data_IF_604264876425
#
_entry.id   IF_604264876425
#
_cell.length_a   1.000
_cell.length_b   1.000
_cell.length_c   1.000
_cell.angle_alpha   90.00
_cell.angle_beta   90.00
_cell.angle_gamma   90.00
#
_symmetry.space_group_name_H-M   'P 1'
#
loop_
_entity.id
_entity.type
_entity.pdbx_description
1 polymer ?
#
# COMPACT_ATOMS: atom_id res chain seq x y z
N UNK A 1 64.77 16.95 8.00
CA UNK A 1 63.45 17.44 6.64
C UNK A 1 63.32 16.50 6.20
N UNK A 2 61.56 15.70 6.50
CA UNK A 2 61.81 14.65 5.32
C UNK A 2 60.24 14.90 4.70
N UNK A 3 60.82 15.46 3.35
CA UNK A 3 60.06 16.16 2.01
C UNK A 3 58.37 15.06 1.75
N UNK A 4 56.83 15.84 2.38
CA UNK A 4 55.86 14.92 1.62
C UNK A 4 55.78 14.43 0.80
N UNK A 5 55.63 13.82 -0.01
CA UNK A 5 54.95 13.21 -1.29
C UNK A 5 53.31 13.50 -1.46
N UNK A 6 53.19 14.10 -2.55
CA UNK A 6 51.48 14.43 -2.57
C UNK A 6 51.11 12.78 -3.31
N UNK A 7 50.23 12.32 -2.74
CA UNK A 7 49.58 11.33 -2.89
C UNK A 7 48.16 11.10 -3.95
N UNK A 8 48.59 10.69 -4.43
CA UNK A 8 48.17 10.36 -6.00
C UNK A 8 46.97 9.15 -5.89
N UNK A 9 46.32 9.35 -4.64
CA UNK A 9 45.37 8.39 -4.67
C UNK A 9 43.95 9.48 -4.29
N UNK A 10 43.36 10.42 -4.69
CA UNK A 10 42.29 11.18 -4.83
C UNK A 10 41.69 11.20 -6.23
N UNK A 11 40.56 10.84 -6.53
CA UNK A 11 39.92 10.73 -7.76
C UNK A 11 39.75 12.28 -7.60
N UNK A 12 40.18 12.51 -8.52
CA UNK A 12 39.53 14.33 -9.00
C UNK A 12 38.15 14.36 -9.43
N UNK A 13 37.31 14.68 -8.90
CA UNK A 13 36.00 14.71 -9.24
C UNK A 13 35.73 15.82 -10.24
N UNK A 14 36.12 15.68 -11.72
CA UNK A 14 36.15 16.22 -12.79
C UNK A 14 34.92 16.32 -13.26
N UNK A 15 33.47 16.27 -12.31
CA UNK A 15 32.70 16.61 -12.45
C UNK A 15 31.84 17.90 -12.59
N UNK A 16 31.98 18.74 -13.56
CA UNK A 16 31.34 20.08 -13.65
C UNK A 16 29.88 19.79 -13.42
N UNK A 17 29.24 19.35 -12.17
CA UNK A 17 27.82 19.02 -12.29
C UNK A 17 26.66 20.14 -12.62
N UNK A 18 26.26 20.29 -13.87
CA UNK A 18 25.44 20.78 -14.50
C UNK A 18 24.24 20.32 -13.28
N UNK A 19 24.08 21.49 -12.74
CA UNK A 19 23.19 21.45 -12.14
C UNK A 19 21.36 22.00 -12.98
N UNK A 20 21.04 20.61 -13.92
CA UNK A 20 19.62 20.66 -14.27
C UNK A 20 18.74 21.68 -13.33
N UNK A 21 18.57 22.86 -14.10
CA UNK A 21 17.86 23.98 -13.98
C UNK A 21 16.64 22.78 -12.69
N UNK A 22 16.40 22.92 -12.01
CA UNK A 22 15.36 22.27 -11.10
C UNK A 22 13.65 22.45 -11.67
N UNK A 23 13.40 21.55 -12.31
CA UNK A 23 12.13 21.90 -13.18
C UNK A 23 11.21 22.59 -12.07
N UNK A 24 11.37 23.78 -12.12
CA UNK A 24 10.48 24.48 -11.22
C UNK A 24 8.98 24.80 -11.73
N UNK A 25 8.03 23.31 -11.27
CA UNK A 25 6.79 22.96 -11.45
C UNK A 25 6.64 21.42 -11.77
N UNK A 26 7.40 20.82 -11.06
CA UNK A 26 6.94 19.64 -10.74
C UNK A 26 5.73 18.73 -9.99
N UNK A 27 5.23 19.77 -8.56
CA UNK A 27 4.33 20.10 -7.87
C UNK A 27 2.94 21.18 -9.03
N UNK A 28 3.31 21.92 -9.64
CA UNK A 28 1.93 22.21 -10.45
C UNK A 28 1.29 21.07 -11.57
N UNK A 29 2.69 20.64 -12.10
CA UNK A 29 2.13 19.20 -13.06
C UNK A 29 2.05 18.24 -12.29
N UNK A 30 2.71 17.39 -11.35
CA UNK A 30 1.69 16.48 -10.59
C UNK A 30 0.30 16.95 -10.18
N UNK A 31 -0.15 18.08 -9.44
CA UNK A 31 -1.38 18.17 -9.33
C UNK A 31 -2.39 18.20 -10.44
N UNK A 32 -1.71 19.02 -11.96
CA UNK A 32 -2.21 18.39 -13.28
C UNK A 32 -2.48 16.93 -14.00
N UNK A 33 -1.65 16.25 -13.68
CA UNK A 33 -1.61 15.01 -14.30
C UNK A 33 -2.02 13.87 -13.22
N UNK A 34 -2.50 14.00 -11.67
CA UNK A 34 -3.06 13.36 -11.22
C UNK A 34 -5.06 13.58 -11.28
N UNK A 35 -5.35 15.07 -11.55
CA UNK A 35 -6.83 15.68 -12.06
C UNK A 35 -7.01 14.86 -13.39
N UNK A 36 -5.92 14.97 -14.36
CA UNK A 36 -6.04 14.39 -15.40
C UNK A 36 -5.99 12.71 -15.94
N UNK A 37 -5.69 11.93 -14.92
CA UNK A 37 -5.70 10.71 -14.33
C UNK A 37 -7.22 10.48 -14.42
N UNK A 38 -7.84 11.06 -13.00
CA UNK A 38 -8.82 10.93 -12.76
C UNK A 38 -10.00 11.19 -13.74
N UNK A 39 -9.38 12.16 -14.75
CA UNK A 39 -10.61 12.38 -15.67
C UNK A 39 -11.02 11.48 -16.99
N UNK A 40 -9.96 11.21 -17.10
CA UNK A 40 -9.49 9.77 -18.28
C UNK A 40 -9.95 8.76 -17.84
N UNK A 41 -9.50 8.18 -16.76
CA UNK A 41 -10.12 7.00 -15.64
C UNK A 41 -12.03 7.21 -15.63
N UNK A 42 -12.63 7.92 -16.12
CA UNK A 42 -14.08 7.84 -15.98
C UNK A 42 -14.60 7.51 -16.88
N UNK A 43 -16.28 6.82 -17.17
CA UNK A 43 -16.44 6.81 -18.32
C UNK A 43 -17.35 7.32 -18.48
N UNK A 44 -17.46 8.83 -18.13
CA UNK A 44 -17.85 9.52 -19.00
C UNK A 44 -17.24 9.92 -20.00
N UNK A 45 -15.60 10.41 -19.89
CA UNK A 45 -14.99 10.69 -20.67
C UNK A 45 -14.84 9.84 -22.03
N UNK A 46 -15.45 8.83 -22.02
CA UNK A 46 -15.12 7.66 -23.44
C UNK A 46 -16.19 7.90 -23.96
N UNK A 47 -17.56 8.00 -23.33
CA UNK A 47 -19.19 8.54 -23.97
C UNK A 47 -18.69 10.14 -24.67
N UNK A 48 -18.46 10.91 -23.61
CA UNK A 48 -18.38 12.53 -24.28
C UNK A 48 -16.70 12.39 -25.53
N UNK A 49 -16.15 11.69 -25.54
CA UNK A 49 -15.09 11.77 -27.08
C UNK A 49 -16.01 10.94 -28.28
N UNK A 50 -16.40 10.18 -28.01
CA UNK A 50 -17.25 8.93 -28.83
C UNK A 50 -18.46 10.09 -29.51
N UNK A 51 -18.94 10.69 -28.53
CA UNK A 51 -20.15 11.68 -29.06
C UNK A 51 -19.32 13.11 -29.67
N UNK A 52 -18.05 13.67 -29.32
CA UNK A 52 -17.56 14.88 -30.42
C UNK A 52 -17.23 13.94 -31.54
N UNK A 53 -16.51 12.82 -31.37
CA UNK A 53 -16.22 12.16 -32.85
C UNK A 53 -17.20 12.02 -33.38
N UNK A 54 -18.28 11.47 -32.97
CA UNK A 54 -19.84 11.27 -33.87
C UNK A 54 -20.21 12.77 -34.49
N UNK A 55 -20.06 12.97 -33.53
CA UNK A 55 -21.10 14.42 -34.12
C UNK A 55 -20.13 15.61 -35.12
N UNK A 56 -18.24 15.31 -35.01
CA UNK A 56 -17.63 15.86 -36.29
C UNK A 56 -17.80 15.54 -37.32
N UNK A 57 -18.24 13.91 -37.37
CA UNK A 57 -18.52 13.60 -38.70
C UNK A 57 -19.61 13.56 -38.91
N UNK A 58 -20.95 13.57 -38.37
CA UNK A 58 -21.99 14.06 -38.89
C UNK A 58 -22.02 15.36 -39.54
N UNK A 59 -21.64 16.53 -38.73
CA UNK A 59 -21.42 17.51 -39.24
C UNK A 59 -21.35 17.98 -40.51
N UNK A 60 -19.73 17.16 -40.91
CA UNK A 60 -19.16 17.80 -41.87
C UNK A 60 -19.80 16.44 -43.15
N UNK A 61 -20.22 15.46 -42.90
CA UNK A 61 -21.25 14.35 -43.73
C UNK A 61 -22.28 15.26 -44.11
N UNK A 62 -23.28 15.57 -43.10
CA UNK A 62 -24.62 15.67 -43.29
C UNK A 62 -24.74 17.48 -43.93
N UNK A 63 -24.10 18.21 -43.38
CA UNK A 63 -23.96 19.76 -43.26
C UNK A 63 -23.79 20.42 -44.97
N UNK A 64 -24.26 21.73 -45.33
CA UNK A 64 -24.09 22.12 -46.46
C UNK A 64 -22.79 22.49 -47.31
N UNK A 65 -22.57 21.70 -48.05
CA UNK A 65 -21.58 21.79 -48.91
C UNK A 65 -20.18 23.24 -48.38
N UNK A 66 -20.56 24.27 -48.34
CA UNK A 66 -20.47 25.44 -47.80
C UNK A 66 -19.80 25.43 -46.11
N UNK A 67 -20.37 24.47 -45.58
CA UNK A 67 -19.78 24.46 -44.36
C UNK A 67 -18.62 22.76 -44.22
N UNK A 68 -18.86 22.21 -45.06
CA UNK A 68 -17.89 20.92 -44.90
C UNK A 68 -16.59 21.71 -45.12
N UNK A 69 -15.54 21.92 -44.20
CA UNK A 69 -14.16 21.84 -43.85
C UNK A 69 -13.50 20.48 -43.74
N UNK A 70 -14.06 19.55 -43.80
CA UNK A 70 -13.37 18.11 -43.07
C UNK A 70 -13.91 17.01 -43.87
N UNK A 71 -13.70 16.74 -45.49
CA UNK A 71 -14.24 16.22 -45.89
C UNK A 71 -13.77 14.50 -46.12
N UNK A 72 -14.93 13.27 -46.19
CA UNK A 72 -13.73 12.43 -45.63
C UNK A 72 -12.82 11.77 -46.81
N UNK A 73 -11.67 11.36 -45.95
CA UNK A 73 -11.62 10.78 -45.07
C UNK A 73 -10.96 11.27 -43.14
N UNK A 74 -11.69 12.96 -43.51
CA UNK A 74 -11.62 13.58 -42.25
C UNK A 74 -10.17 13.51 -41.92
N UNK A 75 -9.27 14.68 -42.47
CA UNK A 75 -7.68 14.71 -42.48
C UNK A 75 -7.79 15.68 -40.97
N UNK A 76 -8.62 16.41 -40.87
CA UNK A 76 -8.35 17.21 -39.71
C UNK A 76 -8.80 17.11 -38.44
N UNK A 77 -9.73 15.92 -38.42
CA UNK A 77 -10.02 14.89 -37.28
C UNK A 77 -8.81 14.47 -36.61
N UNK A 78 -8.01 13.27 -38.00
CA UNK A 78 -6.95 12.65 -38.01
C UNK A 78 -6.03 13.27 -36.94
N UNK A 79 -5.64 14.59 -38.03
CA UNK A 79 -4.30 15.04 -37.16
C UNK A 79 -4.48 15.88 -35.44
N UNK A 80 -6.10 16.06 -35.35
CA UNK A 80 -6.08 16.33 -34.14
C UNK A 80 -6.39 15.14 -33.28
N UNK A 81 -6.79 14.11 -32.93
CA UNK A 81 -6.43 12.94 -32.81
C UNK A 81 -4.96 12.68 -32.38
N UNK A 82 -4.20 12.25 -33.31
CA UNK A 82 -2.24 12.33 -33.49
C UNK A 82 -1.62 13.04 -32.64
N UNK A 83 -2.00 14.38 -32.63
CA UNK A 83 -1.73 15.16 -31.68
C UNK A 83 -2.18 15.12 -30.14
N UNK A 84 -3.61 14.75 -30.26
CA UNK A 84 -3.68 13.80 -28.62
C UNK A 84 -3.18 13.01 -28.06
N UNK A 85 -2.85 12.47 -28.98
CA UNK A 85 -2.58 11.19 -28.40
C UNK A 85 -0.92 11.46 -27.70
N UNK A 86 -0.10 12.12 -28.70
CA UNK A 86 1.37 12.81 -28.75
C UNK A 86 1.72 13.56 -27.56
N UNK A 87 0.58 14.79 -27.29
CA UNK A 87 0.47 15.44 -25.83
C UNK A 87 0.16 14.28 -24.42
N UNK A 88 -1.06 13.39 -24.59
CA UNK A 88 -1.48 12.42 -23.76
C UNK A 88 -0.15 12.25 -23.53
N UNK A 89 0.87 11.35 -23.70
CA UNK A 89 2.02 10.54 -23.40
C UNK A 89 2.93 10.87 -22.74
N UNK A 90 3.65 12.18 -22.60
CA UNK A 90 4.48 12.98 -21.91
C UNK A 90 3.37 13.07 -20.58
N UNK A 91 2.11 13.37 -20.29
CA UNK A 91 1.31 13.57 -19.29
C UNK A 91 1.12 12.39 -18.40
N UNK A 92 0.93 11.40 -19.03
CA UNK A 92 0.87 10.04 -18.57
C UNK A 92 1.98 9.36 -18.02
N UNK A 93 3.50 9.60 -18.39
CA UNK A 93 4.39 9.19 -17.95
C UNK A 93 4.59 9.93 -16.61
N UNK A 94 4.24 11.10 -16.63
CA UNK A 94 4.65 12.07 -15.13
C UNK A 94 3.16 11.09 -14.38
N UNK A 95 2.39 11.04 -14.79
CA UNK A 95 1.43 10.39 -13.62
C UNK A 95 1.41 8.97 -13.39
N UNK A 96 2.48 8.48 -14.31
CA UNK A 96 2.71 7.40 -13.77
C UNK A 96 4.09 6.96 -13.02
N UNK A 97 4.97 7.95 -13.42
CA UNK A 97 6.06 8.33 -12.12
C UNK A 97 5.41 8.43 -10.50
N UNK A 98 4.55 9.28 -10.71
CA UNK A 98 4.15 10.08 -9.44
C UNK A 98 3.42 8.54 -8.96
N UNK A 99 3.00 7.74 -9.55
CA UNK A 99 1.85 6.81 -8.75
C UNK A 99 3.42 5.66 -8.28
N UNK A 100 4.09 5.22 -9.65
CA UNK A 100 5.15 4.41 -8.87
C UNK A 100 5.79 5.11 -7.50
N UNK A 101 5.91 6.37 -7.27
CA UNK A 101 6.76 6.84 -5.99
C UNK A 101 6.21 6.90 -4.83
N UNK A 102 4.53 7.12 -5.41
CA UNK A 102 3.63 6.89 -3.90
C UNK A 102 3.91 4.84 -3.75
N UNK A 103 3.80 4.26 -4.69
CA UNK A 103 3.47 2.54 -4.06
C UNK A 103 4.62 2.31 -3.81
N UNK A 104 5.91 2.39 -4.19
CA UNK A 104 7.24 3.06 -3.52
C UNK A 104 7.26 3.39 -2.05
N UNK A 105 7.14 4.00 -1.75
CA UNK A 105 6.56 4.56 -0.37
C UNK A 105 5.62 4.15 0.31
N UNK A 106 4.36 3.53 -0.38
CA UNK A 106 3.61 2.57 0.50
C UNK A 106 4.35 1.51 0.59
N UNK A 107 4.90 0.61 -0.08
CA UNK A 107 5.60 -0.69 0.05
C UNK A 107 6.65 -0.93 0.83
N UNK A 108 7.40 0.54 1.09
CA UNK A 108 8.43 0.73 2.33
C UNK A 108 7.94 0.77 3.70
N UNK A 109 6.81 1.14 4.04
CA UNK A 109 5.85 1.43 5.69
C UNK A 109 5.43 0.11 5.57
N UNK A 110 4.66 -0.28 4.06
CA UNK A 110 4.48 -2.60 4.74
C UNK A 110 5.12 -3.06 5.00
N UNK A 111 6.08 -2.81 4.55
CA UNK A 111 7.71 -3.55 5.11
C UNK A 111 7.92 -3.45 6.04
N UNK A 112 8.06 -2.14 6.86
CA UNK A 112 8.73 -1.55 8.14
C UNK A 112 7.56 -2.44 9.12
N UNK A 113 5.80 -1.77 8.52
CA UNK A 113 4.91 -2.92 9.45
C UNK A 113 4.80 -4.47 9.89
N UNK A 114 5.57 -4.75 8.65
CA UNK A 114 5.61 -6.58 8.61
C UNK A 114 6.17 -6.67 9.61
N UNK A 115 7.75 -5.66 9.80
CA UNK A 115 9.12 -6.26 10.47
C UNK A 115 8.08 -5.87 12.28
N UNK A 116 7.44 -4.93 12.18
CA UNK A 116 7.14 -5.00 13.55
C UNK A 116 6.00 -6.02 14.45
N UNK A 117 4.94 -6.03 13.58
CA UNK A 117 4.51 -7.22 13.28
C UNK A 117 5.04 -8.38 13.92
N UNK A 118 5.82 -9.14 13.19
CA UNK A 118 6.45 -10.48 12.94
C UNK A 118 7.79 -10.07 14.41
N UNK A 119 7.81 -8.71 15.00
CA UNK A 119 8.56 -8.68 16.22
C UNK A 119 7.68 -8.39 17.51
N UNK A 120 6.61 -8.14 17.43
CA UNK A 120 5.21 -8.32 18.09
C UNK A 120 4.40 -9.40 18.48
N UNK A 121 5.22 -10.45 17.49
CA UNK A 121 4.35 -11.68 17.41
C UNK A 121 5.09 -12.74 18.20
N UNK A 122 6.72 -12.23 17.93
CA UNK A 122 8.13 -13.23 18.79
C UNK A 122 7.63 -12.65 19.89
N UNK A 123 7.51 -11.35 20.47
CA UNK A 123 6.95 -10.96 21.70
C UNK A 123 6.30 -11.81 22.49
N UNK A 124 5.07 -11.70 21.50
CA UNK A 124 3.68 -12.34 22.41
C UNK A 124 4.35 -14.00 22.86
N UNK A 125 4.50 -14.50 21.81
CA UNK A 125 5.00 -15.68 21.97
C UNK A 125 5.84 -16.45 23.08
N UNK A 126 6.70 -15.42 23.16
CA UNK A 126 7.60 -15.83 24.02
C UNK A 126 7.17 -15.36 25.71
N UNK A 127 5.88 -14.62 25.33
CA UNK A 127 5.07 -14.31 27.03
C UNK A 127 4.34 -15.18 27.32
N UNK A 128 3.66 -15.47 26.07
CA UNK A 128 3.11 -16.70 25.97
C UNK A 128 3.74 -17.71 26.97
N UNK A 129 4.55 -18.31 26.48
CA UNK A 129 5.42 -19.29 26.87
C UNK A 129 6.34 -19.13 28.27
N UNK A 130 6.77 -17.49 28.61
CA UNK A 130 6.94 -17.58 29.79
C UNK A 130 5.73 -17.84 30.76
N UNK A 131 4.51 -17.39 30.81
CA UNK A 131 3.27 -17.35 31.28
C UNK A 131 2.56 -18.97 31.04
N UNK A 132 2.76 -19.49 30.83
CA UNK A 132 2.65 -21.13 30.22
C UNK A 132 3.41 -21.88 31.49
N UNK A 133 5.31 -21.71 31.60
CA UNK A 133 5.94 -22.23 32.73
C UNK A 133 5.28 -21.61 33.90
N UNK A 134 5.30 -19.95 34.18
CA UNK A 134 4.42 -20.17 35.61
C UNK A 134 3.55 -20.93 35.68
N UNK A 135 2.61 -20.78 35.32
CA UNK A 135 0.97 -21.34 35.00
C UNK A 135 1.18 -22.75 36.28
N UNK A 136 2.44 -23.25 35.32
CA UNK A 136 2.36 -25.03 35.44
C UNK A 136 3.21 -24.96 36.61
N UNK A 137 3.37 -23.54 37.41
CA UNK A 137 4.26 -23.85 38.67
C UNK A 137 2.83 -23.72 39.43
N UNK A 138 2.37 -22.68 38.91
CA UNK A 138 1.33 -22.51 40.60
C UNK A 138 -0.05 -23.25 40.32
N UNK A 139 -0.57 -23.80 39.16
CA UNK A 139 -1.71 -24.81 39.17
C UNK A 139 -1.07 -26.31 38.36
N UNK A 140 -0.12 -26.54 39.85
CA UNK A 140 -0.18 -28.50 39.48
C UNK A 140 -1.64 -28.95 39.84
N UNK A 141 -1.95 -29.67 38.99
CA UNK A 141 -3.44 -30.78 39.43
C UNK A 141 -2.93 -31.39 40.71
N UNK A 142 -1.92 -31.77 40.89
CA UNK A 142 -1.22 -32.39 41.81
C UNK A 142 -1.69 -31.69 43.36
N UNK A 143 -1.19 -30.46 43.09
CA UNK A 143 -0.87 -29.21 44.37
C UNK A 143 -2.77 -29.58 44.61
N UNK A 144 -3.58 -28.89 43.51
CA UNK A 144 -5.05 -28.38 43.98
C UNK A 144 -5.37 -29.89 44.12
N UNK A 145 -5.22 -30.89 43.84
CA UNK A 145 -5.67 -32.54 44.32
C UNK A 145 -4.91 -32.69 46.01
N UNK A 146 -3.83 -32.15 46.17
CA UNK A 146 -3.58 -32.34 47.93
C UNK A 146 -4.11 -31.00 48.52
N UNK A 147 -4.30 -30.02 48.11
CA UNK A 147 -5.37 -29.18 49.23
C UNK A 147 -6.66 -29.38 49.03
N UNK A 148 -7.27 -29.92 48.04
CA UNK A 148 -8.75 -30.02 48.41
C UNK A 148 -8.62 -31.82 48.84
N UNK A 149 -7.72 -32.32 48.90
CA UNK A 149 -7.55 -33.63 50.04
C UNK A 149 -7.55 -33.57 51.54
N UNK A 150 -6.29 -32.32 51.57
CA UNK A 150 -6.40 -31.48 53.12
C UNK A 150 -7.19 -30.99 53.50
N UNK A 151 -7.89 -30.29 52.52
CA UNK A 151 -9.35 -29.75 53.61
C UNK A 151 -10.64 -30.86 53.42
N UNK A 152 -10.67 -31.91 52.77
CA UNK A 152 -11.68 -32.42 52.78
C UNK A 152 -11.31 -33.41 54.34
N UNK A 153 -10.14 -33.89 54.40
CA UNK A 153 -9.99 -34.39 55.25
C UNK A 153 -9.65 -33.86 57.28
N UNK A 154 -9.47 -32.32 56.93
CA UNK A 154 -9.87 -31.75 57.97
C UNK A 154 -11.28 -31.61 58.13
N UNK A 155 -12.07 -31.75 56.89
CA UNK A 155 -13.73 -30.96 57.08
C UNK A 155 -14.32 -32.59 57.83
N UNK A 156 -13.79 -33.45 57.60
CA UNK A 156 -13.60 -35.28 57.91
C UNK A 156 -13.31 -35.33 59.45
N UNK A 157 -12.47 -34.57 59.87
CA UNK A 157 -11.76 -34.42 61.24
C UNK A 157 -12.83 -33.42 62.33
N UNK A 158 -13.33 -32.70 61.10
CA UNK A 158 -14.38 -31.72 61.96
C UNK A 158 -15.89 -32.55 62.25
N UNK A 159 -15.68 -33.43 62.04
CA UNK A 159 -17.13 -34.55 61.65
C UNK A 159 -18.45 -33.69 60.89
N UNK A 160 -18.26 -32.99 59.86
CA UNK A 160 -18.99 -32.51 58.67
C UNK A 160 -18.57 -33.77 57.18
N UNK A 161 -19.84 -34.88 57.36
CA UNK A 161 -19.61 -35.92 56.66
C UNK A 161 -20.26 -35.60 55.34
N UNK A 162 -19.86 -35.55 54.06
CA UNK A 162 -20.16 -35.04 52.73
C UNK A 162 -21.16 -36.55 52.40
N UNK A 163 -22.14 -36.74 52.92
CA UNK A 163 -23.05 -38.27 52.65
C UNK A 163 -23.16 -37.96 50.84
N UNK A 164 -22.53 -38.73 50.23
CA UNK A 164 -22.56 -39.18 49.09
C UNK A 164 -24.01 -40.00 48.84
N UNK A 165 -25.33 -39.73 48.34
CA UNK A 165 -26.34 -40.12 48.33
C UNK A 165 -26.40 -41.06 47.05
N UNK A 166 -26.26 -42.61 47.42
CA UNK A 166 -26.19 -43.31 46.13
C UNK A 166 -27.02 -43.34 45.16
N UNK A 167 -27.42 -43.20 43.91
CA UNK A 167 -28.37 -43.09 42.85
C UNK A 167 -29.51 -44.49 43.15
N UNK A 168 -30.44 -43.97 43.48
CA UNK A 168 -31.68 -45.03 44.08
C UNK A 168 -32.12 -45.22 42.32
N UNK A 169 -31.98 -46.47 42.30
CA UNK A 169 -33.04 -46.62 40.94
C UNK A 169 -33.31 -48.27 41.60
N UNK A 170 -34.49 -48.83 41.34
CA UNK A 170 -35.22 -49.65 42.16
C UNK A 170 -35.20 -51.59 41.42
#
# INVERSE_FOLDING_TARGET
>A
MAERRPRIDQPRESGKRWRSPSFANQEYFGVVSEKFARFLGTPGFIVGMTFFIAAWMLLNTVGPKSWRWDEYPFQFLNVMLSLQASYAAPLILLAQNRQADRDRVALEQDRSRDERNLADTEFLTREVASLRLGLRETATRDFVRSELRDLLDEMEERGLSVTKTPPTSP
#
